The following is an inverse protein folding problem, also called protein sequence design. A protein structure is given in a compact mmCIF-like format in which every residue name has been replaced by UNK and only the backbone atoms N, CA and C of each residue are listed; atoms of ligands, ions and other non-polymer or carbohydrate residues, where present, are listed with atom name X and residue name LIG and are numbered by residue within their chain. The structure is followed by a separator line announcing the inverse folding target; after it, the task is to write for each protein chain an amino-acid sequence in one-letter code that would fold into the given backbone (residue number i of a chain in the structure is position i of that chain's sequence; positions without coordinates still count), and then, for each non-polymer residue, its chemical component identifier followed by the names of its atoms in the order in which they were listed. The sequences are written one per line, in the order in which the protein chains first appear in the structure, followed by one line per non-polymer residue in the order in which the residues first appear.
data_IF_186968505915
#
_entry.id   IF_186968505915
#
_cell.length_a   1.000
_cell.length_b   1.000
_cell.length_c   1.000
_cell.angle_alpha   90.00
_cell.angle_beta   90.00
_cell.angle_gamma   90.00
#
_symmetry.space_group_name_H-M   'P 1'
#
loop_
_entity.id
_entity.type
_entity.pdbx_description
1 polymer ?
#
# COMPACT_ATOMS: atom_id res chain seq x y z
N UNK A 1 1.69 47.11 16.81
CA UNK A 1 2.06 48.02 15.70
C UNK A 1 2.49 49.53 16.64
N UNK A 2 1.57 50.01 17.74
CA UNK A 2 1.80 50.92 18.23
C UNK A 2 3.68 51.21 19.10
N UNK A 3 4.06 50.31 19.81
CA UNK A 3 5.28 50.00 20.47
C UNK A 3 6.52 50.31 19.14
N UNK A 4 6.44 50.01 17.98
CA UNK A 4 7.62 50.26 17.15
C UNK A 4 7.84 51.62 16.68
N UNK A 5 6.42 52.43 16.73
CA UNK A 5 6.41 53.94 16.51
C UNK A 5 7.08 54.74 17.85
N UNK A 6 7.09 54.50 18.84
CA UNK A 6 7.49 55.07 19.92
C UNK A 6 8.67 54.42 20.49
N UNK A 7 9.95 53.40 19.65
CA UNK A 7 10.95 53.28 19.73
C UNK A 7 12.04 54.06 19.36
N UNK A 8 11.77 54.27 17.50
CA UNK A 8 11.94 54.94 16.80
C UNK A 8 11.98 56.19 17.24
N UNK A 9 10.74 56.73 17.90
CA UNK A 9 10.83 58.31 18.38
C UNK A 9 11.43 58.60 19.38
N UNK A 10 11.47 57.37 20.79
CA UNK A 10 12.28 57.92 21.71
C UNK A 10 14.03 57.83 21.46
N UNK A 11 14.75 57.03 20.45
CA UNK A 11 15.80 56.83 20.09
C UNK A 11 15.96 58.29 19.32
N UNK A 12 15.11 58.67 18.59
CA UNK A 12 15.45 60.36 17.34
C UNK A 12 14.75 61.23 17.67
N UNK A 13 14.57 61.36 19.13
CA UNK A 13 14.43 62.95 19.29
C UNK A 13 14.85 64.20 18.91
N UNK A 14 15.92 64.19 17.88
CA UNK A 14 16.71 65.15 17.55
C UNK A 14 16.41 64.95 16.24
N UNK A 15 15.58 65.77 15.17
CA UNK A 15 15.63 66.36 14.06
C UNK A 15 16.50 65.28 13.03
N UNK A 16 16.15 64.63 12.43
CA UNK A 16 16.40 64.07 11.17
C UNK A 16 15.34 63.24 10.18
N UNK A 17 15.43 64.39 8.50
CA UNK A 17 14.15 63.94 7.30
C UNK A 17 14.46 62.35 6.76
N UNK A 18 15.63 61.61 7.23
CA UNK A 18 15.65 60.21 6.39
C UNK A 18 16.10 59.53 7.64
N UNK A 19 15.72 58.12 7.01
CA UNK A 19 15.78 56.75 7.79
C UNK A 19 17.01 56.43 8.12
N UNK A 20 17.48 56.40 9.52
CA UNK A 20 19.37 56.52 9.74
C UNK A 20 19.94 55.16 8.87
N UNK A 21 20.43 55.08 8.07
CA UNK A 21 21.33 53.90 7.74
C UNK A 21 21.62 52.59 8.60
N UNK A 22 21.60 51.39 7.99
CA UNK A 22 21.60 49.95 8.77
C UNK A 22 22.95 50.21 9.56
N UNK A 23 23.75 50.99 8.94
CA UNK A 23 25.26 50.78 10.20
C UNK A 23 24.85 52.02 11.33
N UNK A 24 24.38 52.95 11.03
CA UNK A 24 23.71 53.81 11.94
C UNK A 24 23.24 53.44 12.87
N UNK A 25 21.86 52.42 12.66
CA UNK A 25 21.03 51.54 13.50
C UNK A 25 21.79 50.62 14.18
N UNK A 26 22.48 49.97 13.65
CA UNK A 26 23.48 48.89 14.19
C UNK A 26 24.59 49.26 15.47
N UNK A 27 25.18 50.38 14.94
CA UNK A 27 25.75 51.52 16.23
C UNK A 27 24.78 51.90 17.25
N UNK A 28 23.87 52.48 16.83
CA UNK A 28 23.00 52.85 18.45
C UNK A 28 22.11 51.34 19.11
N UNK A 29 22.07 50.50 18.42
CA UNK A 29 21.43 49.15 18.49
C UNK A 29 22.70 49.00 19.76
N UNK A 30 23.79 48.70 18.93
CA UNK A 30 24.48 47.69 20.66
C UNK A 30 25.57 49.04 21.51
N UNK A 31 25.01 49.88 20.57
CA UNK A 31 25.69 51.33 22.01
C UNK A 31 24.38 51.56 23.32
N UNK A 32 23.50 50.87 22.74
CA UNK A 32 21.87 51.30 23.58
C UNK A 32 22.13 50.51 24.96
N UNK A 33 22.55 51.04 25.89
CA UNK A 33 22.03 50.37 27.64
C UNK A 33 20.75 50.77 28.31
N UNK A 34 20.34 50.79 27.72
CA UNK A 34 18.52 51.08 28.05
C UNK A 34 18.13 49.92 28.29
N UNK A 35 17.90 49.09 29.72
CA UNK A 35 17.30 48.07 29.78
C UNK A 35 16.55 47.55 29.17
N UNK A 36 15.20 48.22 28.95
CA UNK A 36 14.03 47.35 28.24
C UNK A 36 14.19 47.21 26.68
N UNK A 37 15.15 47.81 25.78
CA UNK A 37 15.79 48.23 24.50
C UNK A 37 17.02 47.17 24.08
N UNK A 38 18.07 47.16 25.33
CA UNK A 38 19.71 46.94 24.77
C UNK A 38 19.34 45.55 24.39
N UNK A 39 20.10 44.94 23.81
CA UNK A 39 20.57 43.48 23.22
C UNK A 39 21.52 42.84 24.36
N UNK A 40 21.31 41.45 24.57
CA UNK A 40 21.42 40.77 25.28
C UNK A 40 23.30 40.42 25.46
N UNK A 41 23.98 41.09 24.40
CA UNK A 41 24.99 41.10 24.12
C UNK A 41 26.14 41.32 25.28
N UNK A 42 26.57 40.94 26.47
CA UNK A 42 27.54 41.91 27.49
C UNK A 42 28.95 42.31 27.07
N UNK A 43 29.58 41.11 26.12
CA UNK A 43 30.97 41.63 25.72
C UNK A 43 31.33 42.80 24.72
N UNK A 44 32.59 43.76 25.01
CA UNK A 44 32.45 44.62 23.65
C UNK A 44 33.26 43.90 22.75
N UNK A 45 33.97 43.16 23.15
CA UNK A 45 34.50 42.01 21.59
C UNK A 45 33.62 41.59 20.82
N UNK A 46 32.32 40.68 21.35
CA UNK A 46 31.55 40.27 20.53
C UNK A 46 30.89 41.06 20.06
N UNK A 47 30.20 42.40 20.75
CA UNK A 47 29.82 43.38 19.78
C UNK A 47 30.31 43.68 18.58
N UNK A 48 32.25 44.23 18.81
CA UNK A 48 32.84 44.43 17.65
C UNK A 48 32.24 43.35 16.26
N UNK A 49 32.57 42.19 17.08
CA UNK A 49 31.97 41.13 15.85
C UNK A 49 31.02 40.77 15.41
N UNK A 50 29.65 41.17 16.04
CA UNK A 50 28.33 41.20 15.49
C UNK A 50 28.60 42.56 14.72
N UNK A 51 29.14 43.13 15.01
CA UNK A 51 28.99 45.01 14.49
C UNK A 51 29.50 44.66 12.79
N UNK A 52 30.73 44.01 12.56
CA UNK A 52 31.49 43.77 11.59
C UNK A 52 30.77 42.62 10.80
N UNK A 53 30.37 41.39 11.28
CA UNK A 53 29.50 40.49 10.59
C UNK A 53 27.99 41.36 10.25
N UNK A 54 27.43 41.79 10.64
CA UNK A 54 26.22 42.48 10.18
C UNK A 54 26.74 43.58 8.76
N UNK A 55 27.28 44.49 9.26
CA UNK A 55 27.87 45.22 8.24
C UNK A 55 28.19 44.72 6.83
N UNK A 56 28.83 43.45 6.54
CA UNK A 56 29.59 42.85 6.13
C UNK A 56 28.11 42.48 5.21
N UNK A 57 27.47 41.64 5.74
CA UNK A 57 26.08 41.18 5.81
C UNK A 57 24.92 41.73 4.67
N UNK A 58 24.99 42.91 5.36
CA UNK A 58 23.80 44.06 4.89
C UNK A 58 24.25 44.78 3.23
N UNK A 59 25.73 44.99 3.40
CA UNK A 59 26.15 45.04 2.12
C UNK A 59 26.12 44.43 0.89
N UNK A 60 26.57 43.00 1.25
CA UNK A 60 26.04 41.79 0.15
C UNK A 60 24.57 41.60 0.00
N UNK A 61 23.76 41.32 0.49
CA UNK A 61 22.12 41.49 1.02
C UNK A 61 21.70 43.11 1.00
N UNK A 62 21.45 43.39 0.09
CA UNK A 62 20.38 44.89 0.27
C UNK A 62 19.39 44.48 0.74
N UNK A 63 18.57 43.47 0.61
CA UNK A 63 17.07 43.52 1.05
C UNK A 63 17.01 43.29 2.51
N UNK A 64 18.33 42.90 3.08
CA UNK A 64 17.60 42.71 4.55
C UNK A 64 18.37 43.96 5.29
N UNK A 65 17.13 43.61 6.25
CA UNK A 65 17.12 45.73 7.32
C UNK A 65 17.47 44.91 8.39
N UNK A 66 18.34 45.52 9.33
CA UNK A 66 18.46 45.52 10.78
C UNK A 66 17.13 45.88 11.55
N UNK A 67 16.85 45.02 12.60
CA UNK A 67 16.35 45.80 13.89
C UNK A 67 16.31 44.82 15.21
N UNK A 68 16.00 45.51 16.01
CA UNK A 68 15.56 44.87 17.41
C UNK A 68 14.48 44.28 17.89
N UNK A 69 14.20 42.82 18.32
CA UNK A 69 12.88 42.21 18.30
C UNK A 69 13.15 41.36 19.69
N UNK A 70 12.07 41.16 20.59
CA UNK A 70 11.82 40.36 21.79
C UNK A 70 12.25 39.13 20.82
N UNK A 71 13.10 38.21 21.17
CA UNK A 71 12.88 36.80 20.62
C UNK A 71 12.93 35.67 22.45
N UNK A 72 11.33 34.68 21.71
CA UNK A 72 11.31 33.89 23.02
C UNK A 72 11.75 32.80 22.45
N UNK A 73 12.37 32.28 23.55
CA UNK A 73 13.25 30.78 23.82
C UNK A 73 12.03 29.86 24.19
N UNK A 74 12.23 28.55 23.33
CA UNK A 74 11.49 27.51 24.30
C UNK A 74 11.35 26.92 25.60
N UNK A 75 12.30 27.71 26.45
CA UNK A 75 11.73 28.03 27.48
C UNK A 75 10.96 29.03 28.23
N UNK A 76 10.82 29.40 27.38
CA UNK A 76 9.25 30.69 27.67
C UNK A 76 9.97 31.77 28.19
N UNK A 77 11.32 32.49 27.87
CA UNK A 77 12.29 33.71 28.37
C UNK A 77 12.17 34.21 27.45
N UNK A 78 11.78 35.78 27.44
CA UNK A 78 11.99 36.89 26.17
C UNK A 78 13.89 37.45 26.47
N UNK A 79 14.23 37.73 25.30
CA UNK A 79 15.57 38.24 25.45
C UNK A 79 15.35 39.22 23.78
N UNK A 80 15.64 40.22 24.44
CA UNK A 80 16.07 41.25 23.19
C UNK A 80 17.31 40.80 21.88
N UNK A 81 17.13 40.76 20.86
CA UNK A 81 18.47 39.59 20.41
C UNK A 81 18.15 41.07 18.73
N UNK A 82 19.32 41.41 17.95
CA UNK A 82 19.60 41.90 17.27
C UNK A 82 19.21 40.24 16.02
N UNK A 83 18.30 41.11 14.97
CA UNK A 83 18.23 40.35 13.96
C UNK A 83 18.36 41.43 12.44
N UNK A 84 18.26 40.60 11.27
CA UNK A 84 18.29 40.64 9.96
C UNK A 84 16.76 39.85 9.04
N UNK A 85 15.87 41.23 8.81
CA UNK A 85 14.72 41.17 8.46
C UNK A 85 14.82 41.10 6.76
N UNK A 86 14.96 40.02 6.10
CA UNK A 86 14.66 40.56 4.27
C UNK A 86 13.86 39.23 3.20
N UNK A 87 14.11 39.55 2.21
CA UNK A 87 13.34 38.85 1.32
C UNK A 87 14.61 38.61 0.39
N UNK A 88 14.62 36.76 0.58
CA UNK A 88 15.42 36.23 -0.57
C UNK A 88 15.35 36.12 -1.88
N UNK A 89 15.16 37.12 -2.71
CA UNK A 89 15.07 36.74 -3.75
C UNK A 89 15.76 35.55 -5.15
N UNK A 90 15.11 34.89 -5.68
CA UNK A 90 16.25 33.63 -6.15
C UNK A 90 15.98 33.85 -7.85
N UNK A 91 14.63 34.22 -8.04
CA UNK A 91 15.00 34.58 -9.03
C UNK A 91 13.88 35.51 -9.94
N UNK A 92 13.58 36.34 -10.81
CA UNK A 92 12.27 37.02 -10.92
C UNK A 92 11.31 36.21 -11.06
N UNK A 93 11.00 35.09 -11.62
CA UNK A 93 9.73 34.34 -11.87
C UNK A 93 9.32 33.33 -10.36
N UNK A 94 10.40 33.17 -9.22
CA UNK A 94 9.93 32.77 -8.36
C UNK A 94 9.56 33.47 -7.08
N UNK A 95 8.40 32.96 -6.54
CA UNK A 95 8.13 33.94 -5.25
C UNK A 95 9.64 34.13 -4.26
N UNK A 96 9.74 35.29 -3.56
CA UNK A 96 10.58 35.83 -2.81
C UNK A 96 10.78 35.31 -0.94
N UNK A 97 11.37 34.68 -0.78
CA UNK A 97 11.73 33.37 0.35
C UNK A 97 11.81 35.12 1.60
N UNK A 98 11.06 35.17 2.21
CA UNK A 98 10.63 35.73 3.43
C UNK A 98 11.87 35.15 4.86
N UNK A 99 12.92 36.25 5.34
CA UNK A 99 13.46 35.30 6.19
C UNK A 99 13.69 36.12 7.17
N UNK A 100 13.77 35.86 8.56
CA UNK A 100 14.35 36.62 9.56
C UNK A 100 15.58 35.58 9.93
N UNK A 101 17.35 36.50 10.25
CA UNK A 101 18.13 36.04 10.65
C UNK A 101 18.49 36.56 12.31
N UNK A 102 18.03 35.61 13.30
CA UNK A 102 18.43 36.25 14.73
C UNK A 102 19.67 35.97 15.01
N UNK A 103 20.45 36.37 15.43
CA UNK A 103 21.60 36.07 16.55
C UNK A 103 21.66 35.75 17.77
N UNK A 104 21.97 34.78 18.13
CA UNK A 104 21.85 34.16 19.63
C UNK A 104 22.59 35.10 20.15
N UNK A 105 22.43 35.01 21.37
CA UNK A 105 23.47 35.89 22.45
C UNK A 105 24.62 35.61 22.57
N UNK A 106 24.97 34.35 22.08
CA UNK A 106 26.32 33.62 22.58
C UNK A 106 26.94 34.06 21.07
N UNK A 107 26.17 34.60 19.81
CA UNK A 107 26.94 34.68 18.21
C UNK A 107 28.31 35.28 18.88
N UNK A 108 29.48 34.82 18.21
CA UNK A 108 29.47 33.76 16.93
C UNK A 108 30.01 32.53 17.12
N UNK A 109 29.75 32.23 18.78
CA UNK A 109 30.19 30.99 18.93
C UNK A 109 29.11 29.82 18.79
N UNK A 110 27.75 30.42 19.07
CA UNK A 110 26.79 29.94 18.87
C UNK A 110 25.77 30.58 17.12
N UNK A 111 25.38 29.30 16.44
CA UNK A 111 24.74 29.76 15.38
C UNK A 111 23.91 30.33 15.27
N UNK A 112 23.78 31.92 13.91
CA UNK A 112 22.56 32.39 13.76
C UNK A 112 20.88 31.30 14.19
N UNK A 113 20.27 31.65 14.40
CA UNK A 113 18.19 31.46 14.30
C UNK A 113 18.04 31.75 12.96
N UNK A 114 17.50 30.67 11.90
CA UNK A 114 16.89 31.53 11.02
C UNK A 114 15.35 30.84 10.60
N UNK A 115 14.64 31.76 10.81
CA UNK A 115 13.02 31.33 10.17
C UNK A 115 13.10 31.83 9.10
N UNK A 116 11.83 31.41 8.32
CA UNK A 116 11.14 31.85 7.74
C UNK A 116 9.37 32.31 8.45
N UNK A 117 9.29 33.43 7.38
CA UNK A 117 7.94 33.96 7.93
C UNK A 117 7.19 32.65 7.46
N UNK A 118 5.92 32.55 8.67
CA UNK A 118 4.82 32.01 8.28
C UNK A 118 3.24 32.19 7.70
N UNK A 119 3.87 33.84 8.30
CA UNK A 119 2.96 34.41 7.41
C UNK A 119 2.94 34.77 5.98
N UNK A 120 2.88 33.81 5.53
CA UNK A 120 3.30 34.03 3.55
C UNK A 120 1.82 33.70 2.60
N UNK A 121 1.86 34.05 1.16
CA UNK A 121 0.94 33.72 0.61
C UNK A 121 0.91 32.87 0.16
N UNK A 122 1.96 31.43 0.23
CA UNK A 122 2.31 30.34 -0.08
C UNK A 122 2.72 29.90 0.97
N UNK A 123 2.15 28.81 1.22
CA UNK A 123 2.43 27.40 2.36
C UNK A 123 3.39 26.59 2.30
N UNK A 124 4.28 26.46 3.23
CA UNK A 124 5.14 25.98 3.21
C UNK A 124 5.33 24.29 3.34
N UNK A 125 5.74 23.92 2.36
CA UNK A 125 5.57 22.36 1.96
C UNK A 125 6.14 21.60 3.35
N UNK A 126 4.95 20.86 3.52
CA UNK A 126 4.66 20.29 4.74
C UNK A 126 6.01 18.88 5.09
N UNK A 127 7.13 18.44 4.08
CA UNK A 127 8.05 17.77 4.37
C UNK A 127 9.24 18.58 3.28
N UNK A 128 9.24 19.99 3.47
CA UNK A 128 10.74 20.31 3.07
C UNK A 128 12.24 19.62 4.18
N UNK A 129 12.69 19.23 3.21
CA UNK A 129 13.91 18.74 4.02
C UNK A 129 15.12 19.48 5.03
N UNK A 130 14.74 20.68 5.04
CA UNK A 130 15.77 21.49 5.67
C UNK A 130 14.49 22.97 6.71
N UNK A 131 13.67 22.92 6.16
CA UNK A 131 12.09 24.00 6.72
C UNK A 131 11.08 23.19 7.24
N UNK A 132 11.70 23.35 8.53
CA UNK A 132 10.11 22.81 9.22
C UNK A 132 8.91 23.56 9.09
N UNK A 133 7.82 23.07 8.74
CA UNK A 133 6.46 24.29 8.31
C UNK A 133 5.24 24.18 9.56
N UNK A 134 6.15 23.92 10.70
CA UNK A 134 5.19 24.39 11.90
C UNK A 134 5.79 25.72 12.61
N UNK A 135 7.23 25.95 12.13
CA UNK A 135 7.87 26.62 12.89
C UNK A 135 8.36 27.69 12.31
N UNK A 136 8.43 27.79 10.68
CA UNK A 136 9.46 27.96 9.94
C UNK A 136 10.83 28.16 10.38
N UNK A 137 11.67 27.13 11.30
CA UNK A 137 12.61 27.13 11.11
C UNK A 137 13.24 26.38 10.09
N UNK A 138 14.91 27.12 9.84
CA UNK A 138 15.91 26.14 9.11
C UNK A 138 16.68 26.09 9.38
N UNK A 139 16.86 24.26 8.84
CA UNK A 139 18.11 23.74 9.99
C UNK A 139 19.08 23.10 8.23
N UNK A 140 19.80 23.74 8.31
CA UNK A 140 21.11 23.06 7.31
C UNK A 140 22.03 22.87 7.83
N UNK A 141 22.88 21.94 6.99
CA UNK A 141 24.42 21.52 7.48
C UNK A 141 25.08 22.43 7.83
N UNK A 142 25.02 23.99 7.53
CA UNK A 142 25.98 24.95 7.09
C UNK A 142 25.45 25.52 9.23
N UNK A 143 23.99 25.71 9.49
CA UNK A 143 23.50 26.07 10.43
C UNK A 143 24.53 25.16 11.41
N UNK A 144 23.85 24.00 11.64
CA UNK A 144 23.99 22.43 12.57
C UNK A 144 25.85 22.65 12.73
N UNK A 145 26.38 22.51 11.84
CA UNK A 145 28.10 22.80 11.74
C UNK A 145 28.92 24.12 11.92
N UNK A 146 28.13 25.20 12.77
CA UNK A 146 28.52 26.09 12.83
C UNK A 146 29.99 26.29 13.30
N UNK A 147 30.51 26.76 12.88
CA UNK A 147 32.33 27.03 13.65
C UNK A 147 32.82 28.25 13.38
N UNK A 148 32.86 29.20 14.65
CA UNK A 148 33.58 30.46 14.45
C UNK A 148 34.70 30.07 14.69
N UNK A 149 35.84 30.75 14.14
CA UNK A 149 35.90 32.04 12.64
C UNK A 149 35.65 31.58 11.24
N UNK A 150 35.46 30.07 10.97
CA UNK A 150 35.03 29.43 9.62
C UNK A 150 33.95 30.00 9.29
N UNK A 151 32.61 30.07 10.04
CA UNK A 151 31.60 30.79 9.43
C UNK A 151 31.18 31.81 9.46
N UNK A 152 30.28 33.05 8.71
CA UNK A 152 29.48 33.84 8.59
C UNK A 152 28.14 34.00 8.11
N UNK A 153 27.89 35.50 8.08
CA UNK A 153 26.45 35.64 8.20
C UNK A 153 26.38 35.55 6.24
N UNK A 154 27.00 36.01 5.62
CA UNK A 154 27.21 36.18 3.99
C UNK A 154 27.43 34.61 3.67
N UNK A 155 28.05 33.78 4.23
CA UNK A 155 28.56 32.62 3.78
C UNK A 155 26.85 31.83 3.95
N UNK A 156 26.35 31.82 5.18
CA UNK A 156 25.36 31.42 5.60
C UNK A 156 24.08 31.63 4.34
N UNK A 157 23.44 32.99 4.32
CA UNK A 157 22.80 32.70 3.20
C UNK A 157 22.85 32.61 1.85
N UNK A 158 24.18 32.89 0.99
CA UNK A 158 24.65 32.40 0.00
C UNK A 158 24.45 30.48 -0.46
N UNK A 159 24.48 30.02 0.82
CA UNK A 159 24.25 28.52 1.27
C UNK A 159 22.38 28.41 1.11
N UNK A 160 22.20 29.48 1.66
CA UNK A 160 20.51 29.52 1.35
C UNK A 160 19.95 29.41 0.24
N UNK A 161 20.59 30.48 -0.42
CA UNK A 161 20.35 30.65 -1.79
C UNK A 161 20.37 29.52 -2.79
N UNK A 162 21.52 28.78 -2.43
CA UNK A 162 21.62 27.56 -3.31
C UNK A 162 20.80 26.50 -3.11
N UNK A 163 20.43 26.04 -1.52
CA UNK A 163 19.72 24.94 -1.49
C UNK A 163 18.26 25.78 -1.89
N UNK A 164 17.73 26.66 -1.42
CA UNK A 164 16.23 27.18 -2.08
C UNK A 164 16.07 27.07 -3.79
N UNK A 165 17.13 27.66 -4.52
CA UNK A 165 17.41 27.34 -5.66
C UNK A 165 16.74 26.42 -6.46
N UNK A 166 17.77 24.59 -5.70
CA UNK A 166 17.20 23.50 -6.40
C UNK A 166 15.91 23.14 -5.29
N UNK A 167 15.65 23.35 -4.18
CA UNK A 167 14.49 22.93 -3.28
C UNK A 167 13.69 24.47 -3.13
N UNK A 168 12.85 24.54 -3.77
CA UNK A 168 11.94 25.97 -2.89
C UNK A 168 10.85 25.55 -2.16
N UNK A 169 11.06 26.30 -0.73
CA UNK A 169 10.47 25.84 0.01
C UNK A 169 8.63 25.83 0.09
N UNK A 170 8.20 26.96 -1.00
CA UNK A 170 6.94 27.23 -1.44
C UNK A 170 6.76 25.94 -2.50
N UNK A 171 4.83 25.42 -2.56
CA UNK A 171 4.62 25.03 -3.81
C UNK A 171 4.99 26.06 -5.30
N UNK A 172 5.83 25.77 -5.74
CA UNK A 172 6.46 26.11 -7.03
C UNK A 172 6.61 25.30 -7.90
N UNK A 173 6.31 24.89 -8.98
CA UNK A 173 6.48 24.21 -10.10
C UNK A 173 7.95 24.81 -11.33
N UNK A 174 9.08 24.62 -10.45
CA UNK A 174 10.18 24.93 -11.69
C UNK A 174 10.26 24.40 -12.55
N UNK A 175 10.67 24.25 -14.07
CA UNK A 175 10.67 24.14 -14.73
C UNK A 175 12.17 23.54 -14.74
N UNK A 176 12.22 22.48 -14.65
CA UNK A 176 13.41 21.10 -14.65
C UNK A 176 14.30 21.64 -15.59
N UNK A 177 15.55 22.33 -15.57
CA UNK A 177 16.48 22.46 -15.66
C UNK A 177 17.88 23.08 -16.20
N UNK A 178 18.28 22.86 -14.83
CA UNK A 178 19.28 23.83 -14.31
C UNK A 178 19.99 22.70 -13.28
N UNK A 179 20.84 21.65 -14.63
CA UNK A 179 22.00 20.49 -14.29
C UNK A 179 23.33 21.35 -14.08
N UNK A 180 23.61 21.93 -12.35
CA UNK A 180 24.93 22.12 -12.16
C UNK A 180 25.70 21.38 -11.86
N UNK A 181 26.68 20.83 -11.95
CA UNK A 181 27.67 20.08 -12.17
C UNK A 181 27.87 19.55 -10.68
N UNK A 182 28.34 18.20 -10.18
CA UNK A 182 28.65 18.31 -8.76
C UNK A 182 30.02 19.36 -8.68
N UNK A 183 31.38 18.52 -9.43
CA UNK A 183 32.34 19.09 -8.80
C UNK A 183 32.78 20.61 -8.89
N UNK A 184 31.16 21.75 -8.95
CA UNK A 184 31.82 23.03 -8.81
C UNK A 184 30.71 23.13 -7.26
N UNK A 185 30.27 21.98 -6.79
CA UNK A 185 29.68 22.22 -5.52
C UNK A 185 30.79 22.08 -4.18
N UNK A 186 30.52 23.02 -3.42
CA UNK A 186 31.15 23.37 -1.87
C UNK A 186 30.54 21.96 -0.96
N UNK A 187 31.27 21.17 -0.11
CA UNK A 187 31.65 20.24 0.13
C UNK A 187 30.18 20.30 0.85
N UNK A 188 29.85 20.98 1.68
CA UNK A 188 28.86 21.62 2.55
C UNK A 188 27.43 21.76 1.81
N UNK A 189 28.05 22.04 0.49
CA UNK A 189 26.38 21.82 -0.37
C UNK A 189 26.16 20.49 -1.19
N UNK A 190 27.15 19.79 -1.50
CA UNK A 190 27.06 18.58 -1.78
C UNK A 190 26.37 17.91 -0.78
N UNK A 191 26.92 17.46 0.77
CA UNK A 191 26.14 17.18 1.95
C UNK A 191 24.60 17.56 1.72
N UNK A 192 24.45 19.08 1.78
CA UNK A 192 22.45 19.13 1.56
C UNK A 192 22.04 18.63 0.96
N UNK A 193 22.72 18.77 -0.80
CA UNK A 193 21.76 17.89 -1.96
C UNK A 193 21.70 16.50 -2.03
N UNK A 194 22.69 15.55 -0.87
CA UNK A 194 22.83 14.28 -0.75
C UNK A 194 21.24 14.11 0.63
N UNK A 195 21.53 15.44 0.97
CA UNK A 195 20.30 15.19 2.28
C UNK A 195 19.13 14.82 1.75
N UNK A 196 18.75 15.91 0.75
CA UNK A 196 17.25 15.81 0.09
C UNK A 196 16.91 14.90 -0.72
N UNK A 197 18.17 13.87 -1.18
CA UNK A 197 17.71 13.15 -2.17
C UNK A 197 17.34 11.98 -1.00
N UNK A 198 18.48 11.66 -0.36
CA UNK A 198 18.66 10.82 0.97
C UNK A 198 16.88 10.77 1.44
N UNK A 199 16.12 11.71 1.88
CA UNK A 199 15.16 12.24 2.78
C UNK A 199 13.62 11.84 1.73
N UNK A 200 14.00 12.24 0.33
CA UNK A 200 12.91 12.06 -0.81
C UNK A 200 13.05 10.39 -0.81
N UNK A 201 13.81 9.92 -1.44
CA UNK A 201 14.54 8.41 -1.72
C UNK A 201 13.83 7.47 -0.10
N UNK A 202 14.29 7.78 1.16
CA UNK A 202 13.80 7.09 2.36
C UNK A 202 12.40 7.31 2.43
N UNK A 203 11.66 8.65 2.12
CA UNK A 203 9.99 8.58 2.02
C UNK A 203 9.42 7.26 1.22
N UNK A 204 10.03 7.28 -0.23
CA UNK A 204 9.63 6.37 -1.10
C UNK A 204 9.26 4.97 -0.81
N UNK A 205 10.61 4.47 0.00
CA UNK A 205 10.86 3.28 0.85
C UNK A 205 10.08 3.38 1.18
N UNK A 206 9.68 3.80 2.52
CA UNK A 206 9.17 3.62 3.72
C UNK A 206 7.22 3.97 3.16
N UNK A 207 6.73 4.71 2.33
CA UNK A 207 5.71 4.30 1.51
C UNK A 207 5.79 2.89 0.59
N UNK A 208 6.33 2.56 -0.07
CA UNK A 208 5.79 1.42 -0.18
C UNK A 208 6.44 0.05 0.44
N UNK A 209 7.14 0.27 1.42
CA UNK A 209 7.05 -0.94 2.34
C UNK A 209 5.96 -0.79 3.32
N UNK A 210 5.37 0.18 3.59
CA UNK A 210 4.13 0.19 4.62
C UNK A 210 3.00 -0.53 3.93
N UNK A 211 2.77 -0.14 2.06
CA UNK A 211 1.75 -0.97 0.93
C UNK A 211 2.17 -2.57 1.14
N UNK A 212 3.30 -2.62 1.22
CA UNK A 212 3.69 -4.06 0.82
C UNK A 212 3.12 -4.67 2.42
N UNK A 213 3.27 -4.29 4.05
CA UNK A 213 2.96 -4.45 4.82
C UNK A 213 1.32 -5.10 4.76
N UNK A 214 0.54 -3.66 4.47
CA UNK A 214 -0.82 -4.17 4.31
C UNK A 214 -1.38 -5.11 3.55
N UNK A 215 -0.46 -4.76 2.07
CA UNK A 215 -1.20 -6.30 1.44
C UNK A 215 -0.58 -7.79 1.85
N UNK A 216 0.46 -8.04 2.89
CA UNK A 216 0.86 -9.15 3.35
C UNK A 216 -0.11 -9.61 4.40
N UNK A 217 -0.65 -8.68 5.18
CA UNK A 217 -1.58 -8.42 6.12
C UNK A 217 -2.80 -8.64 5.79
N UNK A 218 -3.60 -8.37 4.83
CA UNK A 218 -4.50 -8.92 3.98
C UNK A 218 -4.50 -10.07 3.93
N UNK A 219 -3.34 -10.51 2.95
CA UNK A 219 -3.49 -11.93 2.59
C UNK A 219 -3.22 -12.78 3.67
N UNK A 220 -2.75 -12.65 4.56
CA UNK A 220 -2.79 -13.42 6.15
C UNK A 220 -3.93 -13.59 6.52
N UNK A 221 -4.23 -12.59 6.81
CA UNK A 221 -5.99 -12.43 7.44
C UNK A 221 -6.80 -13.69 6.27
N UNK A 222 -7.14 -13.27 4.78
CA UNK A 222 -7.53 -14.50 3.93
C UNK A 222 -6.76 -15.96 4.14
N UNK A 223 -5.23 -16.12 4.68
CA UNK A 223 -5.19 -17.44 4.85
C UNK A 223 -5.23 -18.36 6.03
N UNK A 224 -5.65 -17.12 7.19
CA UNK A 224 -6.55 -17.90 8.24
C UNK A 224 -7.98 -18.22 8.38
N UNK A 225 -8.10 -17.48 7.54
CA UNK A 225 -10.03 -17.32 6.93
C UNK A 225 -10.32 -19.35 6.39
N UNK A 226 -8.99 -19.42 5.73
CA UNK A 226 -9.15 -20.78 4.43
C UNK A 226 -8.91 -21.70 4.88
N UNK A 227 -7.80 -22.11 6.30
CA UNK A 227 -7.40 -22.38 6.76
C UNK A 227 -8.74 -23.09 8.36
N UNK A 228 -9.32 -22.16 8.62
CA UNK A 228 -10.35 -22.22 9.20
C UNK A 228 -11.53 -23.36 8.06
N UNK A 229 -12.17 -22.78 7.07
CA UNK A 229 -12.67 -23.61 6.24
C UNK A 229 -12.20 -25.07 6.07
N UNK A 230 -11.26 -25.02 5.60
CA UNK A 230 -10.43 -26.57 5.56
C UNK A 230 -10.12 -27.35 6.66
N UNK A 231 -10.58 -26.84 8.04
CA UNK A 231 -10.52 -27.63 9.11
C UNK A 231 -12.11 -28.25 9.62
N UNK A 232 -12.84 -27.27 9.20
CA UNK A 232 -14.04 -27.40 9.08
C UNK A 232 -14.74 -28.68 7.65
N UNK A 233 -14.37 -28.87 6.30
CA UNK A 233 -14.62 -29.55 5.59
C UNK A 233 -14.20 -30.94 5.67
N UNK A 234 -13.17 -31.00 6.43
CA UNK A 234 -12.35 -32.17 6.84
C UNK A 234 -12.86 -32.63 7.64
N UNK A 235 -13.59 -32.34 8.79
CA UNK A 235 -14.26 -32.56 9.91
C UNK A 235 -15.73 -32.94 10.03
N UNK A 236 -16.56 -32.47 8.82
CA UNK A 236 -17.66 -33.12 8.15
C UNK A 236 -17.54 -34.10 7.19
N UNK A 237 -16.53 -34.11 6.62
CA UNK A 237 -16.27 -35.44 5.71
C UNK A 237 -15.51 -36.47 6.75
N UNK A 238 -15.07 -36.93 7.66
CA UNK A 238 -14.75 -37.42 8.58
C UNK A 238 -15.84 -38.08 9.29
N UNK A 239 -16.41 -36.97 9.51
CA UNK A 239 -18.26 -37.75 10.07
C UNK A 239 -19.04 -38.50 9.24
N UNK A 240 -18.92 -37.77 7.67
CA UNK A 240 -19.63 -38.54 6.74
C UNK A 240 -18.97 -40.03 6.35
N UNK A 241 -18.07 -40.17 6.63
CA UNK A 241 -17.21 -41.43 6.50
C UNK A 241 -17.46 -42.15 7.37
N UNK A 242 -17.74 -41.84 8.94
CA UNK A 242 -18.04 -42.46 10.01
C UNK A 242 -19.79 -43.20 9.80
N UNK A 243 -20.40 -42.57 9.25
CA UNK A 243 -21.74 -43.02 8.45
C UNK A 243 -21.72 -43.65 7.57
N UNK A 244 -20.77 -43.62 6.91
CA UNK A 244 -21.07 -44.02 5.63
C UNK A 244 -20.15 -45.81 5.80
N UNK A 245 -19.31 -45.60 6.71
CA UNK A 245 -18.82 -47.20 7.16
C UNK A 245 -19.56 -47.94 8.43
N UNK A 246 -20.24 -47.12 8.81
CA UNK A 246 -21.88 -47.68 9.52
C UNK A 246 -22.67 -48.29 8.58
N UNK A 247 -23.33 -48.02 7.54
CA UNK A 247 -24.10 -48.55 6.97
C UNK A 247 -23.95 -49.63 5.93
N UNK A 248 -22.55 -49.75 5.50
CA UNK A 248 -21.63 -50.62 4.69
C UNK A 248 -21.69 -51.69 6.23
N UNK A 249 -21.29 -51.06 7.24
CA UNK A 249 -21.34 -52.63 7.70
C UNK A 249 -22.69 -53.66 8.02
N UNK A 250 -23.72 -52.36 7.97
CA UNK A 250 -25.04 -52.98 8.13
C UNK A 250 -25.86 -53.94 7.43
N UNK A 251 -25.06 -53.16 6.01
CA UNK A 251 -25.55 -53.98 4.69
C UNK A 251 -24.74 -55.13 4.14
N UNK A 252 -23.79 -55.19 4.42
CA UNK A 252 -23.02 -56.45 4.88
C UNK A 252 -23.56 -57.30 5.85
N UNK A 253 -23.59 -56.83 6.77
CA UNK A 253 -24.34 -58.04 8.34
C UNK A 253 -25.79 -58.64 7.16
N UNK A 254 -26.38 -57.88 6.90
CA UNK A 254 -27.84 -58.16 5.85
C UNK A 254 -27.78 -59.14 4.84
N UNK A 255 -26.48 -58.61 4.02
CA UNK A 255 -26.28 -59.57 3.08
C UNK A 255 -26.04 -60.77 3.36
N UNK A 256 -24.92 -60.58 4.21
CA UNK A 256 -24.52 -62.06 4.50
C UNK A 256 -25.56 -63.03 5.56
N UNK A 257 -26.41 -62.75 6.27
CA UNK A 257 -27.62 -63.33 6.44
C UNK A 257 -28.42 -63.98 5.38
N UNK A 258 -28.59 -62.83 4.51
CA UNK A 258 -29.21 -63.34 3.11
C UNK A 258 -28.69 -64.35 2.44
N UNK A 259 -27.24 -64.64 2.45
CA UNK A 259 -26.27 -65.38 1.82
C UNK A 259 -26.44 -66.70 2.71
N UNK A 260 -26.40 -66.84 4.00
CA UNK A 260 -26.63 -67.78 5.24
C UNK A 260 -27.97 -68.35 4.37
N UNK A 261 -29.28 -67.95 4.23
CA UNK A 261 -30.19 -68.25 4.29
C UNK A 261 -30.22 -68.77 3.09
N UNK A 262 -30.07 -68.61 1.88
CA UNK A 262 -29.74 -68.76 0.73
C UNK A 262 -28.92 -70.63 0.67
N UNK A 263 -28.10 -70.16 1.22
CA UNK A 263 -27.10 -71.76 1.76
C UNK A 263 -27.88 -72.49 2.33
N UNK A 264 -28.51 -72.27 3.08
CA UNK A 264 -29.19 -73.48 3.83
C UNK A 264 -30.82 -74.28 3.21
N UNK A 265 -31.25 -73.17 2.66
CA UNK A 265 -31.91 -73.75 1.32
C UNK A 265 -31.46 -74.27 0.32
N UNK A 266 -30.35 -74.03 0.00
CA UNK A 266 -29.92 -74.54 -1.37
C UNK A 266 -29.18 -76.10 -0.86
N UNK A 267 -29.18 -76.01 0.38
CA UNK A 267 -29.16 -77.07 1.03
C UNK A 267 -30.36 -78.34 1.65
N UNK A 268 -31.11 -77.88 1.43
CA UNK A 268 -32.52 -78.42 1.20
C UNK A 268 -33.23 -78.73 0.28
N UNK A 269 -32.46 -78.17 -0.74
CA UNK A 269 -33.22 -77.92 -2.17
C UNK A 269 -32.30 -79.27 -3.26
N UNK A 270 -31.42 -79.71 -2.61
CA UNK A 270 -30.75 -81.12 -2.76
C UNK A 270 -31.51 -82.28 -3.42
N UNK A 271 -33.12 -82.31 -4.21
CA UNK A 271 -33.70 -82.41 -4.65
C UNK A 271 -33.60 -81.75 -5.75
N UNK A 272 -33.66 -82.71 -6.80
CA UNK A 272 -33.28 -82.41 -8.59
C UNK A 272 -34.65 -81.22 -9.28
N UNK A 273 -35.12 -80.48 -8.26
CA UNK A 273 -36.05 -79.99 -8.77
C UNK A 273 -35.52 -78.67 -9.28
N UNK A 274 -35.58 -78.22 -10.59
CA UNK A 274 -35.41 -77.24 -11.52
C UNK A 274 -36.76 -76.25 -11.47
N UNK A 275 -36.30 -75.23 -10.85
CA UNK A 275 -37.82 -74.48 -10.40
C UNK A 275 -37.89 -73.71 -12.34
N UNK A 276 -36.85 -73.84 -13.10
CA UNK A 276 -37.02 -73.74 -14.65
C UNK A 276 -38.11 -74.43 -15.33
N UNK A 277 -38.21 -75.84 -14.59
CA UNK A 277 -38.93 -76.49 -15.21
C UNK A 277 -40.88 -76.85 -14.84
N UNK A 278 -41.29 -76.01 -13.77
CA UNK A 278 -42.02 -76.25 -13.16
C UNK A 278 -43.08 -74.67 -14.05
N UNK A 279 -42.45 -74.21 -14.85
CA UNK A 279 -43.18 -72.90 -15.90
C UNK A 279 -42.74 -73.33 -17.13
N UNK A 280 -43.62 -74.44 -17.74
CA UNK A 280 -43.56 -74.90 -19.30
C UNK A 280 -44.66 -74.49 -19.78
N UNK A 281 -44.79 -73.76 -20.81
CA UNK A 281 -46.07 -73.55 -21.65
C UNK A 281 -46.32 -74.74 -22.60
N UNK A 282 -47.83 -74.02 -22.10
CA UNK A 282 -49.01 -74.90 -22.38
C UNK A 282 -48.82 -75.80 -23.38
N UNK A 283 -48.55 -75.23 -24.65
CA UNK A 283 -48.46 -75.70 -25.90
C UNK A 283 -47.23 -74.84 -27.32
N UNK A 284 -46.84 -75.69 -28.04
CA UNK A 284 -45.82 -75.17 -28.26
C UNK A 284 -45.97 -73.94 -29.16
N UNK A 285 -46.91 -73.46 -29.60
CA UNK A 285 -46.84 -72.12 -29.39
C UNK A 285 -47.38 -70.88 -28.70
N UNK A 286 -47.42 -71.22 -27.21
CA UNK A 286 -47.07 -70.49 -26.07
C UNK A 286 -45.74 -70.38 -25.91
N UNK A 287 -44.87 -71.76 -25.76
CA UNK A 287 -43.32 -71.60 -25.88
C UNK A 287 -42.28 -70.99 -26.50
N UNK A 288 -43.25 -70.34 -27.79
CA UNK A 288 -42.61 -69.61 -28.71
C UNK A 288 -42.50 -68.43 -28.71
N UNK A 289 -43.65 -68.08 -28.19
CA UNK A 289 -44.44 -67.32 -27.46
C UNK A 289 -43.90 -66.43 -26.76
N UNK A 290 -43.28 -67.15 -25.74
CA UNK A 290 -42.94 -66.83 -24.12
C UNK A 290 -41.62 -66.41 -25.11
N UNK A 291 -40.54 -67.64 -25.56
CA UNK A 291 -39.18 -67.35 -25.55
C UNK A 291 -38.92 -66.13 -26.69
N UNK A 292 -39.95 -65.66 -28.03
CA UNK A 292 -39.79 -64.40 -28.30
C UNK A 292 -40.38 -63.30 -27.77
N UNK A 293 -40.98 -63.27 -26.11
CA UNK A 293 -40.91 -62.04 -25.15
C UNK A 293 -40.24 -62.05 -24.56
N UNK A 294 -39.46 -62.78 -24.12
CA UNK A 294 -38.16 -62.84 -23.20
C UNK A 294 -36.63 -62.33 -23.84
N UNK A 295 -36.73 -62.67 -25.58
CA UNK A 295 -35.52 -62.58 -26.52
C UNK A 295 -35.56 -61.20 -26.74
N UNK A 296 -37.37 -60.66 -27.14
CA UNK A 296 -37.16 -59.08 -26.88
C UNK A 296 -36.82 -58.02 -26.01
N UNK A 297 -37.00 -58.38 -24.81
CA UNK A 297 -36.69 -57.87 -23.65
C UNK A 297 -35.38 -57.83 -22.87
N UNK A 298 -35.21 -59.45 -23.28
CA UNK A 298 -33.52 -58.76 -22.91
C UNK A 298 -32.70 -58.36 -24.24
N UNK A 299 -33.06 -58.43 -25.53
CA UNK A 299 -32.67 -57.05 -26.36
C UNK A 299 -32.95 -55.79 -25.75
N UNK A 300 -33.64 -55.68 -25.39
CA UNK A 300 -34.12 -54.16 -24.95
C UNK A 300 -33.02 -53.68 -23.68
N UNK A 301 -33.62 -54.68 -23.09
CA UNK A 301 -31.72 -54.65 -21.24
C UNK A 301 -30.46 -54.40 -21.90
N UNK A 302 -30.04 -55.33 -23.18
CA UNK A 302 -28.65 -55.22 -23.60
C UNK A 302 -28.26 -54.14 -24.59
N UNK A 303 -29.45 -53.66 -25.06
CA UNK A 303 -29.37 -52.26 -25.92
C UNK A 303 -28.87 -50.95 -24.14
N UNK A 304 -29.64 -50.82 -23.60
CA UNK A 304 -29.90 -49.92 -22.88
C UNK A 304 -28.21 -50.28 -21.49
N UNK A 305 -28.14 -51.13 -21.38
CA UNK A 305 -26.49 -51.42 -21.33
C UNK A 305 -25.14 -51.04 -22.30
N UNK A 306 -25.63 -51.08 -23.30
CA UNK A 306 -24.81 -50.97 -24.43
C UNK A 306 -24.93 -49.26 -24.40
N UNK A 307 -25.80 -48.46 -23.92
CA UNK A 307 -25.83 -46.88 -24.25
C UNK A 307 -25.43 -46.21 -23.15
N UNK A 308 -24.94 -47.43 -21.78
CA UNK A 308 -24.40 -46.68 -20.33
C UNK A 308 -23.14 -46.72 -20.67
N UNK A 309 -22.63 -47.75 -21.23
CA UNK A 309 -20.97 -48.40 -21.56
C UNK A 309 -20.49 -47.09 -22.64
N UNK A 310 -21.16 -47.19 -23.59
CA UNK A 310 -20.71 -45.80 -24.69
C UNK A 310 -20.52 -44.32 -24.05
N UNK A 311 -21.66 -44.16 -22.36
CA UNK A 311 -21.74 -43.02 -21.89
C UNK A 311 -20.38 -42.44 -20.56
N UNK A 312 -20.17 -43.97 -20.57
CA UNK A 312 -18.46 -43.88 -19.81
C UNK A 312 -17.61 -43.88 -20.22
N UNK A 313 -17.56 -44.25 -21.73
CA UNK A 313 -16.51 -44.00 -22.52
C UNK A 313 -15.51 -45.29 -22.62
N UNK A 314 -16.57 -46.67 -21.96
CA UNK A 314 -15.84 -47.91 -22.23
C UNK A 314 -15.75 -48.51 -23.31
N UNK A 315 -16.94 -47.91 -24.83
CA UNK A 315 -17.14 -48.56 -25.82
C UNK A 315 -16.87 -47.03 -26.56
N UNK A 316 -16.06 -47.66 -27.87
CA UNK A 316 -15.73 -46.44 -28.98
C UNK A 316 -17.25 -46.55 -29.58
N UNK A 317 -17.55 -45.33 -29.88
CA UNK A 317 -19.31 -45.07 -30.47
C UNK A 317 -19.41 -45.78 -32.09
N UNK A 318 -18.46 -45.93 -32.86
CA UNK A 318 -18.57 -46.87 -34.05
C UNK A 318 -19.14 -48.45 -33.45
N UNK A 319 -18.18 -48.78 -32.78
CA UNK A 319 -18.62 -50.45 -32.08
C UNK A 319 -20.12 -50.37 -31.95
N UNK A 320 -20.50 -49.16 -30.59
CA UNK A 320 -21.60 -49.32 -30.32
C UNK A 320 -23.35 -49.41 -31.39
N UNK A 321 -23.00 -48.20 -32.63
CA UNK A 321 -23.64 -48.45 -33.41
C UNK A 321 -24.13 -49.67 -34.43
N UNK A 322 -23.13 -49.99 -34.49
CA UNK A 322 -22.69 -51.78 -35.14
C UNK A 322 -23.50 -52.66 -34.26
N UNK A 323 -23.66 -52.83 -33.16
CA UNK A 323 -24.45 -53.66 -32.17
C UNK A 323 -25.65 -53.05 -31.82
N UNK A 324 -26.26 -52.00 -31.48
CA UNK A 324 -27.16 -51.45 -31.42
C UNK A 324 -28.35 -52.03 -33.13
N UNK A 325 -27.36 -51.66 -33.74
CA UNK A 325 -28.03 -51.86 -35.74
C UNK A 325 -28.55 -53.61 -35.44
N UNK A 326 -27.51 -54.30 -35.17
CA UNK A 326 -27.49 -56.01 -35.39
C UNK A 326 -29.04 -56.29 -34.56
N UNK A 327 -28.88 -55.89 -32.64
CA UNK A 327 -29.70 -56.04 -32.01
C UNK A 327 -31.01 -55.32 -32.49
N UNK A 328 -31.21 -54.41 -33.01
CA UNK A 328 -32.69 -53.67 -33.31
C UNK A 328 -32.87 -54.53 -34.69
N UNK A 329 -32.31 -54.98 -35.15
CA UNK A 329 -32.76 -56.12 -36.42
C UNK A 329 -33.49 -57.31 -35.95
N UNK A 330 -32.54 -57.55 -34.85
CA UNK A 330 -33.21 -58.76 -34.51
C UNK A 330 -34.59 -58.79 -33.47
N UNK A 331 -34.20 -57.64 -32.62
CA UNK A 331 -35.78 -57.18 -32.51
C UNK A 331 -36.80 -57.40 -33.44
N UNK A 332 -36.54 -56.60 -34.44
CA UNK A 332 -37.66 -56.74 -35.47
C UNK A 332 -37.98 -57.85 -35.99
N UNK A 333 -37.32 -58.91 -36.35
CA UNK A 333 -38.09 -59.97 -36.53
C UNK A 333 -38.33 -61.01 -35.31
N UNK A 334 -38.09 -60.74 -33.90
CA UNK A 334 -38.73 -60.75 -32.88
C UNK A 334 -40.13 -60.78 -32.78
N UNK A 335 -40.56 -59.03 -32.55
CA UNK A 335 -41.24 -58.34 -32.76
C UNK A 335 -42.83 -59.15 -34.24
N UNK A 336 -41.74 -59.02 -35.40
CA UNK A 336 -42.85 -59.57 -36.45
C UNK A 336 -43.04 -61.17 -36.79
N UNK A 337 -42.52 -62.00 -35.69
CA UNK A 337 -43.10 -63.20 -35.30
C UNK A 337 -43.74 -63.20 -34.19
N UNK A 338 -44.02 -62.59 -33.07
CA UNK A 338 -45.35 -61.99 -32.39
C UNK A 338 -46.37 -61.62 -32.80
N UNK A 339 -46.70 -60.84 -34.14
CA UNK A 339 -47.33 -59.98 -34.51
C UNK A 339 -48.08 -60.72 -35.59
N UNK A 340 -47.11 -62.20 -36.34
CA UNK A 340 -47.87 -63.04 -37.13
C UNK A 340 -48.37 -64.09 -35.96
N UNK A 341 -48.10 -63.72 -35.01
CA UNK A 341 -48.75 -64.90 -34.32
C UNK A 341 -50.51 -64.36 -33.70
N UNK A 342 -50.65 -62.65 -33.59
CA UNK A 342 -52.27 -62.32 -33.41
C UNK A 342 -51.72 -61.60 -32.28
N UNK A 343 -50.43 -61.09 -31.97
CA UNK A 343 -50.32 -60.57 -30.57
C UNK A 343 -49.83 -58.68 -30.65
N UNK A 344 -50.96 -57.97 -30.48
CA UNK A 344 -50.75 -56.30 -30.44
C UNK A 344 -49.46 -55.77 -29.54
N UNK A 345 -48.81 -55.42 -30.27
CA UNK A 345 -47.57 -55.03 -29.70
C UNK A 345 -47.23 -54.16 -28.87
N UNK A 346 -48.58 -53.22 -28.63
CA UNK A 346 -48.85 -52.31 -27.27
C UNK A 346 -48.62 -52.81 -26.45
N UNK A 347 -48.46 -54.14 -25.75
CA UNK A 347 -48.04 -54.45 -24.64
C UNK A 347 -46.51 -54.50 -24.11
N UNK A 348 -45.66 -54.36 -24.83
CA UNK A 348 -44.46 -54.40 -25.23
C UNK A 348 -43.62 -52.97 -24.60
N UNK A 349 -44.54 -52.14 -24.42
CA UNK A 349 -43.93 -50.47 -24.55
C UNK A 349 -43.09 -50.19 -23.19
#
# INVERSE_FOLDING_TARGET
MDYFKSFAQELFSTNFETPPSSIQFIDAALSCTSPHFAPSYTDPNQKRIIRRHLVSFLQDYLSFKPSIDAFMHDDGTSVNLLNANGELQLSSSTPSIPLTIWLHESYPFIAPIVLMSTNTTYPIYDNHPFVDSSSGAISTFYLVNWKYPGCNLSDLVHNLFKIFSHNHPFYYSPSTDDFFHPSLASRREAVDRLSCTLHYDMKELLSKTHEEVEELSSLKEHMVRRVIVAEFSVDESENEMMELKERVKILTDEADKLSSWLRDKDQDLSSEYKIEDEFEAIDENSKILLDSIAADKATEDLMYSLDKAVEQGVMPFGTYIKQVRLLAKEQYFGRATLEKMGISLEWLH
#
